data_IF_881749216829
#
_entry.id   IF_881749216829
#
_cell.length_a   1.000
_cell.length_b   1.000
_cell.length_c   1.000
_cell.angle_alpha   90.00
_cell.angle_beta   90.00
_cell.angle_gamma   90.00
#
_symmetry.space_group_name_H-M   'P 1'
#
loop_
_entity.id
_entity.type
_entity.pdbx_description
1 polymer ?
#
# COMPACT_ATOMS: atom_id res chain seq x y z
N UNK A 1 53.05 -43.81 -47.37
CA UNK A 1 53.65 -42.29 -48.51
C UNK A 1 52.48 -41.66 -48.28
N UNK A 2 52.39 -40.56 -47.46
CA UNK A 2 52.74 -39.45 -47.48
C UNK A 2 51.31 -38.88 -48.53
N UNK A 3 50.69 -37.97 -47.28
CA UNK A 3 50.38 -36.98 -47.22
C UNK A 3 49.71 -35.50 -46.86
N UNK A 4 49.70 -35.34 -45.69
CA UNK A 4 48.82 -34.63 -44.33
C UNK A 4 48.26 -33.30 -45.57
N UNK A 5 46.57 -32.91 -45.36
CA UNK A 5 46.29 -31.97 -45.63
C UNK A 5 45.17 -31.14 -44.60
N UNK A 6 45.92 -30.49 -43.78
CA UNK A 6 45.34 -29.55 -42.55
C UNK A 6 43.98 -28.57 -43.07
N UNK A 7 42.79 -28.95 -42.61
CA UNK A 7 41.75 -27.99 -42.81
C UNK A 7 41.72 -27.29 -41.55
N UNK A 8 41.61 -25.50 -41.26
CA UNK A 8 41.71 -24.92 -40.41
C UNK A 8 40.19 -24.60 -40.96
N UNK A 9 39.48 -24.98 -39.87
CA UNK A 9 38.33 -24.66 -39.51
C UNK A 9 38.15 -23.05 -38.83
N UNK A 10 37.58 -22.17 -39.50
CA UNK A 10 37.47 -20.54 -38.85
C UNK A 10 36.38 -21.02 -38.33
N UNK A 11 36.25 -20.19 -36.89
CA UNK A 11 34.68 -20.32 -35.99
C UNK A 11 34.66 -19.09 -36.15
N UNK A 12 33.69 -18.65 -36.60
CA UNK A 12 33.12 -17.47 -36.69
C UNK A 12 32.44 -17.23 -35.06
N UNK A 13 32.81 -16.60 -34.24
CA UNK A 13 32.46 -16.29 -33.05
C UNK A 13 30.99 -15.02 -33.50
N UNK A 14 29.34 -15.92 -33.59
CA UNK A 14 28.49 -14.81 -33.52
C UNK A 14 28.24 -14.09 -32.59
N UNK A 15 28.82 -13.20 -31.58
CA UNK A 15 28.27 -12.38 -30.44
C UNK A 15 27.30 -11.97 -30.34
N UNK A 16 26.21 -12.75 -30.22
CA UNK A 16 25.03 -12.50 -29.83
C UNK A 16 25.08 -11.08 -29.17
N UNK A 17 24.68 -10.00 -29.09
CA UNK A 17 24.69 -8.86 -28.45
C UNK A 17 23.79 -8.87 -27.42
N UNK A 18 23.27 -9.77 -26.42
CA UNK A 18 22.32 -9.56 -25.11
C UNK A 18 22.22 -8.22 -24.49
N UNK A 19 21.69 -7.20 -25.23
CA UNK A 19 21.37 -5.80 -24.23
C UNK A 19 20.80 -6.73 -23.08
N UNK A 20 21.04 -6.79 -21.98
CA UNK A 20 20.99 -6.14 -20.89
C UNK A 20 20.63 -4.78 -20.49
N UNK A 21 19.22 -5.08 -20.27
CA UNK A 21 18.78 -3.08 -19.85
C UNK A 21 18.73 -3.38 -18.39
N UNK A 22 20.06 -3.05 -18.18
CA UNK A 22 20.13 -2.38 -16.81
C UNK A 22 18.94 -1.83 -16.58
N UNK A 23 18.44 -1.68 -16.07
CA UNK A 23 17.32 -1.40 -14.87
C UNK A 23 18.03 -0.83 -13.61
N UNK A 24 18.74 0.58 -13.94
CA UNK A 24 19.38 1.52 -12.94
C UNK A 24 18.27 2.40 -12.06
N UNK A 25 17.85 1.46 -10.82
CA UNK A 25 17.00 2.29 -10.20
C UNK A 25 17.65 3.66 -9.97
N UNK A 26 17.04 4.55 -10.29
CA UNK A 26 17.41 5.80 -10.25
C UNK A 26 17.41 6.70 -8.96
N UNK A 27 18.44 6.27 -8.18
CA UNK A 27 18.95 6.92 -6.96
C UNK A 27 18.88 8.23 -7.28
N UNK A 28 17.85 9.31 -6.73
CA UNK A 28 17.91 10.56 -6.62
C UNK A 28 19.06 11.05 -5.83
N UNK A 29 19.99 11.84 -6.71
CA UNK A 29 21.24 12.41 -6.12
C UNK A 29 21.22 12.57 -4.75
N UNK A 30 22.05 12.23 -3.48
CA UNK A 30 22.20 12.65 -2.25
C UNK A 30 22.34 13.65 -2.14
N UNK A 31 22.72 14.85 -2.89
CA UNK A 31 22.06 16.46 -2.63
C UNK A 31 20.43 16.47 -2.17
N UNK A 32 19.49 15.48 -3.00
CA UNK A 32 18.55 16.28 -3.13
C UNK A 32 17.57 15.57 -1.93
N UNK A 33 18.18 14.62 -1.29
CA UNK A 33 17.81 13.77 -0.14
C UNK A 33 18.18 14.56 1.22
N UNK A 34 19.69 15.42 0.93
CA UNK A 34 20.00 16.23 2.33
C UNK A 34 19.13 17.53 2.28
N UNK A 35 18.45 18.20 0.95
CA UNK A 35 17.57 19.20 1.10
C UNK A 35 16.25 18.61 1.23
N UNK A 36 15.66 17.63 1.34
CA UNK A 36 14.04 17.25 1.97
C UNK A 36 14.31 17.13 3.14
N UNK A 37 15.56 16.70 4.15
CA UNK A 37 15.88 16.58 5.38
C UNK A 37 16.01 17.86 5.80
N UNK A 38 16.58 18.79 5.17
CA UNK A 38 16.59 20.04 6.00
C UNK A 38 14.98 20.69 5.75
N UNK A 39 14.26 20.54 4.54
CA UNK A 39 12.76 20.86 4.78
C UNK A 39 11.90 20.31 5.56
N UNK A 40 12.26 19.12 6.21
CA UNK A 40 11.08 18.21 7.10
C UNK A 40 11.46 18.36 8.12
N UNK A 41 12.72 18.35 8.58
CA UNK A 41 13.53 19.24 9.96
C UNK A 41 12.87 20.84 10.22
N UNK A 42 12.99 21.64 9.83
CA UNK A 42 13.08 22.85 9.36
C UNK A 42 11.16 23.31 9.75
N UNK A 43 10.22 22.43 8.89
CA UNK A 43 8.99 22.46 9.35
C UNK A 43 8.80 21.47 10.91
N UNK A 44 9.29 20.08 10.81
CA UNK A 44 8.84 19.68 12.49
C UNK A 44 9.57 20.88 13.52
N UNK A 45 10.25 21.50 13.25
CA UNK A 45 10.69 22.42 14.74
C UNK A 45 9.60 23.77 14.76
N UNK A 46 8.82 23.70 13.79
CA UNK A 46 7.62 24.47 13.82
C UNK A 46 6.41 24.30 14.96
N UNK A 47 6.21 23.13 14.67
CA UNK A 47 5.58 22.44 15.37
C UNK A 47 5.08 22.22 16.49
N UNK A 48 3.91 22.55 16.98
CA UNK A 48 3.42 22.22 18.60
C UNK A 48 3.61 20.23 18.60
N UNK A 49 3.22 19.84 20.40
CA UNK A 49 3.11 18.50 19.89
C UNK A 49 1.47 17.89 19.75
N UNK A 50 0.98 19.18 19.60
CA UNK A 50 -0.67 19.13 19.65
C UNK A 50 -0.50 18.54 17.88
N UNK A 51 0.19 19.34 17.05
CA UNK A 51 0.22 18.93 15.40
C UNK A 51 1.00 17.92 15.19
N UNK A 52 2.22 17.65 15.75
CA UNK A 52 2.87 16.83 15.42
C UNK A 52 1.90 15.08 15.72
N UNK A 53 1.19 15.23 16.51
CA UNK A 53 0.38 14.24 16.80
C UNK A 53 -0.45 13.98 15.94
N UNK A 54 -1.48 15.38 15.85
CA UNK A 54 -2.06 15.23 13.95
C UNK A 54 -1.91 14.75 13.00
N UNK A 55 -0.50 14.59 12.81
CA UNK A 55 -0.09 14.10 11.52
C UNK A 55 0.16 12.84 11.65
N UNK A 56 -0.08 12.15 12.74
CA UNK A 56 0.01 10.97 12.98
C UNK A 56 -1.58 10.34 13.40
N UNK A 57 -2.20 10.73 13.24
CA UNK A 57 -3.82 10.58 12.57
C UNK A 57 -4.76 10.33 11.70
N UNK A 58 -5.28 9.36 11.74
CA UNK A 58 -5.47 8.73 10.14
C UNK A 58 -7.59 9.04 10.62
N UNK A 59 -8.44 9.39 9.63
CA UNK A 59 -9.71 9.79 10.01
C UNK A 59 -10.72 9.19 8.19
N UNK A 60 -11.54 8.06 8.76
CA UNK A 60 -12.07 7.67 7.70
C UNK A 60 -13.40 8.60 7.37
N UNK A 61 -13.86 8.76 6.23
CA UNK A 61 -15.10 10.02 6.04
C UNK A 61 -16.03 9.65 6.37
N UNK A 62 -16.31 11.35 7.27
CA UNK A 62 -17.29 10.84 8.58
C UNK A 62 -18.33 11.96 8.31
N UNK A 63 -18.29 12.31 7.15
CA UNK A 63 -19.80 13.36 6.93
C UNK A 63 -19.71 13.23 5.15
N UNK A 64 -20.81 13.68 4.95
CA UNK A 64 -20.88 14.55 3.26
C UNK A 64 -20.03 15.56 3.00
N UNK A 65 -19.39 15.79 2.26
CA UNK A 65 -18.08 16.67 2.36
C UNK A 65 -18.67 17.63 1.82
N UNK A 66 -19.67 17.41 0.78
CA UNK A 66 -20.23 18.56 -0.14
C UNK A 66 -21.72 19.01 0.26
N UNK A 67 -21.83 18.64 1.73
CA UNK A 67 -22.81 18.81 2.22
C UNK A 67 -22.99 20.31 3.74
N UNK A 68 -23.50 20.22 4.72
CA UNK A 68 -23.15 20.98 5.42
C UNK A 68 -22.23 20.57 6.36
N UNK A 69 -21.44 20.85 7.10
CA UNK A 69 -20.48 20.76 8.16
C UNK A 69 -20.98 20.08 9.34
N UNK A 70 -20.42 19.49 10.13
CA UNK A 70 -21.16 18.49 11.21
C UNK A 70 -20.76 19.25 12.28
N UNK A 71 -21.88 19.00 13.12
CA UNK A 71 -22.35 20.49 14.73
C UNK A 71 -22.40 19.92 15.95
N UNK A 72 -22.55 18.15 15.77
CA UNK A 72 -22.93 17.43 17.14
C UNK A 72 -22.28 15.75 16.92
N UNK A 73 -21.74 15.25 17.95
CA UNK A 73 -21.29 14.12 17.83
C UNK A 73 -19.84 13.87 17.84
N UNK A 74 -19.36 12.91 17.40
CA UNK A 74 -17.93 12.25 16.93
C UNK A 74 -17.21 12.75 15.66
N UNK A 75 -18.88 13.12 14.67
CA UNK A 75 -18.15 13.87 13.53
C UNK A 75 -17.59 14.95 13.20
N UNK A 76 -18.77 16.24 14.77
CA UNK A 76 -18.54 17.42 14.79
C UNK A 76 -17.05 17.73 15.59
N UNK A 77 -16.26 16.77 16.29
CA UNK A 77 -15.25 16.62 17.43
C UNK A 77 -13.74 16.20 15.86
N UNK A 78 -14.46 15.64 15.03
CA UNK A 78 -13.36 15.26 14.32
C UNK A 78 -13.16 16.01 13.15
N UNK A 79 -14.20 17.05 12.89
CA UNK A 79 -14.34 17.98 11.97
C UNK A 79 -13.82 19.21 12.60
N UNK A 80 -13.70 19.06 13.75
CA UNK A 80 -12.73 20.35 14.68
C UNK A 80 -11.27 20.04 14.83
N UNK A 81 -10.97 18.92 14.86
CA UNK A 81 -9.70 18.20 14.81
C UNK A 81 -9.05 18.49 13.39
N UNK A 82 -9.76 18.63 12.26
CA UNK A 82 -9.59 19.00 10.77
C UNK A 82 -9.17 20.28 11.07
N UNK A 83 -9.83 21.00 11.16
CA UNK A 83 -9.79 22.81 11.13
C UNK A 83 -8.47 22.92 12.44
N UNK A 84 -8.23 22.47 13.86
CA UNK A 84 -7.07 22.39 14.22
C UNK A 84 -5.79 21.92 13.51
N UNK A 85 -5.94 21.46 12.16
CA UNK A 85 -4.39 20.67 12.16
C UNK A 85 -4.28 19.70 12.57
N UNK A 86 -4.48 18.89 13.36
CA UNK A 86 -4.27 17.29 14.28
C UNK A 86 -4.72 16.27 12.89
N UNK A 87 -4.87 16.08 12.04
CA UNK A 87 -5.18 15.14 11.19
C UNK A 87 -4.16 15.16 9.60
N UNK A 88 -3.74 14.16 9.51
CA UNK A 88 -2.63 14.07 8.60
C UNK A 88 -3.00 13.01 7.40
N UNK A 89 -4.13 12.44 7.63
CA UNK A 89 -4.32 11.45 6.52
C UNK A 89 -6.16 11.27 6.63
N UNK A 90 -7.07 11.38 5.41
CA UNK A 90 -7.96 10.83 5.20
C UNK A 90 -8.37 9.66 4.16
N UNK A 91 -9.52 8.51 5.09
CA UNK A 91 -9.20 7.45 4.20
C UNK A 91 -10.96 7.43 3.64
N UNK A 92 -11.25 6.84 2.42
CA UNK A 92 -12.78 6.45 2.18
C UNK A 92 -12.95 8.20 1.53
N UNK A 93 -12.43 8.94 1.40
CA UNK A 93 -12.72 10.44 0.85
C UNK A 93 -12.48 10.22 -1.08
N UNK A 94 -13.36 10.59 -1.47
CA UNK A 94 -13.09 10.14 -3.46
C UNK A 94 -13.81 11.10 -3.95
N UNK A 95 -13.52 12.04 -5.08
CA UNK A 95 -13.58 12.46 -6.25
C UNK A 95 -13.04 13.88 -5.93
N UNK A 96 -13.21 14.67 -6.99
CA UNK A 96 -11.82 16.17 -7.01
C UNK A 96 -12.71 17.01 -5.97
N UNK A 97 -14.10 17.06 -6.02
CA UNK A 97 -14.86 18.30 -4.97
C UNK A 97 -14.44 18.15 -3.39
N UNK A 98 -14.96 16.94 -3.44
CA UNK A 98 -14.78 16.78 -1.68
C UNK A 98 -13.04 16.48 -1.19
N UNK A 99 -12.34 15.50 -1.78
CA UNK A 99 -10.77 15.66 -1.79
C UNK A 99 -10.15 17.58 -1.85
N UNK A 100 -10.71 18.62 -2.83
CA UNK A 100 -10.28 19.89 -2.72
C UNK A 100 -11.04 20.26 -1.73
N UNK A 101 -12.13 19.91 -1.19
CA UNK A 101 -12.63 21.04 -0.10
C UNK A 101 -11.80 20.29 1.26
N UNK A 102 -11.61 19.17 1.28
CA UNK A 102 -10.54 18.76 2.58
C UNK A 102 -9.21 18.91 2.43
N UNK A 103 -8.47 18.98 1.58
CA UNK A 103 -7.58 19.67 1.26
C UNK A 103 -7.01 21.06 1.64
N UNK A 104 -8.31 22.03 0.97
CA UNK A 104 -8.54 23.53 1.58
C UNK A 104 -8.42 23.58 2.65
N UNK A 105 -9.53 22.78 3.81
CA UNK A 105 -9.35 23.24 4.87
C UNK A 105 -8.24 22.87 5.54
N UNK A 106 -7.06 22.09 5.07
CA UNK A 106 -6.28 21.66 5.54
C UNK A 106 -4.73 22.87 5.74
N UNK A 107 -5.16 23.27 4.24
CA UNK A 107 -3.79 24.24 3.49
C UNK A 107 -3.83 25.24 4.35
N UNK A 108 -5.22 26.08 3.51
CA UNK A 108 -5.73 27.26 4.24
C UNK A 108 -6.39 27.83 5.43
N UNK A 109 -6.60 26.93 5.99
CA UNK A 109 -7.16 27.36 7.25
C UNK A 109 -6.78 26.71 8.33
N UNK A 110 -5.74 25.87 8.90
CA UNK A 110 -4.65 25.51 9.57
C UNK A 110 -3.46 26.54 9.52
N UNK A 111 -3.00 26.83 10.83
CA UNK A 111 -1.95 27.16 10.86
C UNK A 111 -0.43 26.98 10.13
N UNK A 112 0.13 25.46 9.81
CA UNK A 112 0.86 24.98 9.00
C UNK A 112 0.69 25.17 7.99
N UNK A 113 -0.64 24.67 7.43
CA UNK A 113 -0.87 24.50 6.17
C UNK A 113 -0.33 23.11 5.59
N UNK A 114 -0.31 21.97 6.86
CA UNK A 114 0.08 20.94 6.37
C UNK A 114 -0.98 20.17 5.42
N UNK A 115 -0.45 19.54 3.86
CA UNK A 115 -1.56 19.27 3.19
C UNK A 115 -1.61 17.42 3.62
N UNK A 116 -3.11 17.00 3.26
CA UNK A 116 -3.51 15.94 3.47
C UNK A 116 -3.23 14.91 2.89
N UNK A 117 -3.01 13.82 3.28
CA UNK A 117 -2.91 12.15 2.20
C UNK A 117 -4.56 11.87 2.12
N UNK A 118 -5.20 11.05 1.15
CA UNK A 118 -5.99 10.93 0.65
C UNK A 118 -6.35 9.06 0.49
N UNK A 119 -6.48 8.08 1.73
CA UNK A 119 -5.88 6.75 1.08
C UNK A 119 -7.31 6.19 0.82
N UNK A 120 -7.56 4.91 0.03
CA UNK A 120 -8.02 4.41 -0.32
C UNK A 120 -7.90 2.47 -0.64
N UNK A 121 -8.66 1.36 -1.16
CA UNK A 121 -8.21 0.31 -1.13
C UNK A 121 -8.14 0.32 -2.66
N UNK A 122 -7.61 0.28 -2.77
CA UNK A 122 -7.32 -0.10 -4.47
C UNK A 122 -6.59 -1.44 -5.16
N UNK A 123 -7.32 -2.28 -4.55
CA UNK A 123 -6.91 -3.76 -4.77
C UNK A 123 -6.64 -4.36 -5.71
N UNK A 124 -7.76 -4.14 -6.96
CA UNK A 124 -7.48 -5.05 -8.14
C UNK A 124 -8.73 -3.54 -9.00
N UNK A 125 -7.95 -2.78 -9.06
CA UNK A 125 -8.72 -1.78 -9.52
C UNK A 125 -9.14 -0.45 -8.32
N UNK A 126 -10.05 0.73 -9.35
CA UNK A 126 -11.13 1.93 -8.50
C UNK A 126 -12.17 1.47 -9.34
N UNK A 127 -12.83 2.47 -10.12
CA UNK A 127 -13.89 1.93 -11.12
C UNK A 127 -13.86 1.19 -12.33
N UNK A 128 -12.24 0.84 -12.53
CA UNK A 128 -12.40 -0.31 -13.29
C UNK A 128 -11.93 -1.06 -13.10
N UNK A 129 -12.48 -2.21 -13.04
CA UNK A 129 -12.44 -3.52 -11.71
C UNK A 129 -11.23 -4.23 -12.84
N UNK A 130 -10.28 -4.51 -12.60
CA UNK A 130 -9.28 -6.26 -12.89
C UNK A 130 -9.52 -7.35 -12.24
N UNK A 131 -8.66 -8.00 -12.73
CA UNK A 131 -9.17 -9.68 -11.78
C UNK A 131 -8.31 -9.35 -10.84
N UNK A 132 -8.89 -10.34 -9.89
CA UNK A 132 -8.12 -10.29 -8.56
C UNK A 132 -6.83 -10.40 -8.36
N UNK A 133 -6.01 -10.24 -7.62
CA UNK A 133 -4.64 -10.29 -7.46
C UNK A 133 -4.07 -11.48 -7.45
N UNK A 134 -4.77 -12.94 -7.14
CA UNK A 134 -4.44 -13.97 -7.40
C UNK A 134 -4.60 -14.68 -8.73
N UNK A 135 -5.71 -14.08 -9.55
CA UNK A 135 -5.60 -14.18 -10.58
C UNK A 135 -4.63 -13.90 -11.48
N UNK A 136 -4.56 -12.62 -11.56
CA UNK A 136 -3.45 -11.70 -12.16
C UNK A 136 -2.15 -12.28 -11.83
N UNK A 137 -1.85 -12.97 -10.70
CA UNK A 137 -0.93 -14.11 -10.29
C UNK A 137 -0.37 -15.29 -11.07
N UNK A 138 -1.28 -15.68 -11.97
CA UNK A 138 -1.68 -17.08 -12.54
C UNK A 138 -1.23 -16.68 -13.75
N UNK A 139 -1.51 -15.83 -14.10
CA UNK A 139 -0.38 -15.77 -15.50
C UNK A 139 0.83 -15.47 -15.64
N UNK A 140 1.67 -15.00 -14.27
CA UNK A 140 2.87 -15.33 -14.23
C UNK A 140 3.51 -14.40 -15.31
N UNK A 141 2.56 -12.87 -15.51
CA UNK A 141 3.41 -11.83 -16.97
C UNK A 141 3.44 -10.49 -15.23
N UNK A 142 4.68 -10.84 -15.07
CA UNK A 142 4.89 -9.07 -14.13
C UNK A 142 4.81 -7.80 -15.04
N UNK A 143 4.86 -7.86 -16.49
CA UNK A 143 4.98 -6.80 -17.28
C UNK A 143 3.48 -6.32 -17.10
N UNK A 144 2.27 -7.19 -17.12
CA UNK A 144 0.83 -7.12 -17.30
C UNK A 144 0.27 -6.63 -15.85
N UNK A 145 1.24 -7.63 -14.60
CA UNK A 145 0.56 -7.16 -13.46
C UNK A 145 1.19 -5.46 -13.00
N UNK A 146 2.15 -5.07 -13.73
CA UNK A 146 2.43 -3.78 -13.28
C UNK A 146 2.05 -2.96 -14.03
N UNK A 147 1.00 -2.86 -15.41
CA UNK A 147 0.30 -2.51 -15.86
C UNK A 147 -1.07 -1.81 -15.68
N UNK A 148 -1.18 -3.15 -14.76
CA UNK A 148 -2.38 -3.05 -14.27
C UNK A 148 -2.65 -2.07 -12.72
N UNK A 149 -1.31 -2.35 -12.01
CA UNK A 149 -1.38 -1.73 -10.84
C UNK A 149 -1.12 -0.11 -11.08
N UNK A 150 -0.70 0.40 -12.39
CA UNK A 150 -0.29 1.83 -13.11
C UNK A 150 -1.31 2.53 -13.43
N UNK A 151 -2.38 1.41 -14.40
CA UNK A 151 -3.55 1.84 -14.49
C UNK A 151 -5.03 2.05 -12.92
N UNK A 152 -4.84 1.07 -12.57
CA UNK A 152 -5.56 1.73 -11.25
C UNK A 152 -5.16 2.90 -10.42
N UNK A 153 -3.89 3.04 -10.25
CA UNK A 153 -3.05 4.34 -9.38
C UNK A 153 -3.74 5.44 -10.44
N UNK A 154 -3.54 5.47 -11.97
CA UNK A 154 -4.11 6.59 -12.66
C UNK A 154 -5.58 6.78 -12.57
N UNK A 155 -6.11 6.17 -12.47
CA UNK A 155 -7.89 6.04 -12.26
C UNK A 155 -8.31 6.37 -11.02
N UNK A 156 -7.72 5.92 -9.78
CA UNK A 156 -7.54 6.38 -8.70
C UNK A 156 -7.03 7.57 -8.00
N UNK A 157 -5.62 7.86 -8.91
CA UNK A 157 -5.26 9.58 -8.99
C UNK A 157 -5.92 10.58 -9.39
N UNK A 158 -6.78 10.27 -10.49
CA UNK A 158 -7.38 11.19 -11.18
C UNK A 158 -9.04 11.54 -10.28
N UNK A 159 -9.28 11.07 -9.35
CA UNK A 159 -10.65 11.36 -8.15
C UNK A 159 -9.84 11.17 -6.91
N UNK A 160 -8.83 11.90 -6.88
CA UNK A 160 -8.30 12.42 -5.99
C UNK A 160 -7.56 11.92 -5.16
N UNK A 161 -6.92 10.53 -4.90
CA UNK A 161 -6.47 9.24 -3.87
C UNK A 161 -4.95 9.36 -4.80
N UNK A 162 -4.79 9.94 -3.46
CA UNK A 162 -2.75 9.55 -3.44
C UNK A 162 -1.52 8.95 -3.22
N UNK A 163 -3.09 7.76 -2.18
CA UNK A 163 -2.52 6.70 -1.44
C UNK A 163 -3.09 5.52 -1.43
N UNK A 164 -3.11 3.82 -1.77
CA UNK A 164 -3.53 3.05 -2.25
C UNK A 164 -3.20 1.99 -0.63
N UNK A 165 -4.04 1.16 -0.25
CA UNK A 165 -3.80 0.25 0.97
C UNK A 165 -3.35 -1.30 -0.33
N UNK A 166 -2.37 -1.03 -1.17
CA UNK A 166 -2.26 -2.25 -1.92
C UNK A 166 -0.55 -1.86 -2.18
N UNK A 167 0.07 -2.95 -2.56
CA UNK A 167 -0.07 -4.39 -2.90
C UNK A 167 -0.37 -5.57 -1.28
N UNK A 168 -1.39 -6.14 -1.41
CA UNK A 168 -1.06 -7.60 -0.43
C UNK A 168 0.05 -8.27 -1.00
N UNK A 169 1.01 -8.43 -0.23
CA UNK A 169 1.76 -9.24 0.13
C UNK A 169 2.27 -10.46 0.77
N UNK A 170 1.03 -10.90 1.74
CA UNK A 170 1.06 -12.01 2.40
C UNK A 170 0.93 -13.26 1.70
N UNK A 171 1.97 -14.35 2.04
CA UNK A 171 2.35 -15.41 1.61
C UNK A 171 1.34 -16.66 1.77
N UNK A 172 0.09 -17.10 0.95
CA UNK A 172 -1.15 -17.43 1.49
C UNK A 172 -0.89 -18.95 1.49
N UNK A 173 -0.83 -20.06 2.16
CA UNK A 173 -0.46 -20.93 1.92
C UNK A 173 -2.10 -21.82 2.40
N UNK A 174 -3.14 -21.36 3.26
CA UNK A 174 -3.90 -21.86 3.99
C UNK A 174 -5.48 -21.17 2.61
N UNK A 175 -5.87 -22.15 2.09
CA UNK A 175 -6.99 -21.96 1.12
C UNK A 175 -8.38 -21.45 1.58
N UNK A 176 -8.61 -21.83 3.10
CA UNK A 176 -9.77 -21.40 3.91
C UNK A 176 -9.71 -19.77 4.60
N UNK A 177 -8.47 -19.25 4.66
CA UNK A 177 -8.30 -17.73 4.56
C UNK A 177 -9.10 -17.09 3.78
N UNK A 178 -10.12 -16.30 4.09
CA UNK A 178 -11.11 -15.48 3.15
C UNK A 178 -10.40 -14.57 2.48
N UNK A 179 -9.10 -14.14 2.90
CA UNK A 179 -8.68 -12.97 1.73
C UNK A 179 -7.64 -13.69 0.94
N UNK A 180 -7.51 -14.59 0.92
CA UNK A 180 -6.47 -15.48 -0.30
C UNK A 180 -6.34 -14.59 -1.41
N UNK A 181 -7.67 -14.47 -2.04
CA UNK A 181 -7.79 -13.65 -3.36
C UNK A 181 -7.08 -12.39 -3.33
N UNK A 182 -6.61 -11.39 -2.33
CA UNK A 182 -6.17 -10.13 -2.10
C UNK A 182 -4.41 -10.22 -2.62
N UNK A 183 -3.59 -11.51 -2.56
CA UNK A 183 -3.05 -11.88 -2.86
C UNK A 183 -1.75 -12.52 -4.01
N UNK A 184 -0.83 -13.15 -3.84
CA UNK A 184 -0.11 -13.56 -4.99
C UNK A 184 -0.11 -15.08 -5.05
N UNK A 185 -0.53 -15.60 -3.79
CA UNK A 185 -0.92 -17.28 -3.75
C UNK A 185 0.35 -17.40 -2.91
N UNK A 186 1.01 -18.67 -2.74
CA UNK A 186 1.65 -19.44 -1.60
C UNK A 186 3.40 -19.40 -2.28
N UNK A 187 3.52 -19.11 -3.32
CA UNK A 187 5.33 -18.97 -3.42
C UNK A 187 5.89 -17.86 -3.17
N UNK A 188 6.60 -17.57 -2.28
CA UNK A 188 7.32 -16.47 -1.75
C UNK A 188 8.32 -15.78 -2.49
N UNK A 189 8.79 -16.44 -3.89
CA UNK A 189 9.30 -15.73 -4.78
C UNK A 189 8.77 -15.32 -5.79
N UNK A 190 7.86 -15.70 -6.47
CA UNK A 190 6.33 -15.31 -7.22
C UNK A 190 5.91 -14.04 -6.53
N UNK A 191 5.34 -14.28 -5.45
CA UNK A 191 5.01 -13.53 -4.44
C UNK A 191 6.19 -12.15 -4.32
N UNK A 192 7.56 -12.37 -4.32
CA UNK A 192 8.23 -11.19 -4.39
C UNK A 192 8.00 -10.17 -5.83
N UNK A 193 8.50 -11.63 -6.59
CA UNK A 193 8.65 -10.63 -8.12
C UNK A 193 7.25 -9.21 -7.86
N UNK A 194 5.59 -10.06 -7.83
CA UNK A 194 4.49 -8.99 -8.21
C UNK A 194 4.44 -8.02 -7.12
N UNK A 195 5.38 -8.27 -6.13
CA UNK A 195 5.25 -7.10 -4.72
C UNK A 195 5.84 -6.17 -5.75
N UNK A 196 7.24 -6.03 -5.94
CA UNK A 196 8.36 -5.46 -6.93
C UNK A 196 7.12 -4.69 -7.74
N UNK A 197 6.47 -5.53 -8.78
CA UNK A 197 5.83 -5.05 -10.11
C UNK A 197 4.55 -4.19 -9.81
N UNK A 198 3.92 -4.37 -8.90
CA UNK A 198 2.70 -3.70 -7.97
C UNK A 198 3.26 -2.32 -7.46
N UNK A 199 4.18 -2.65 -6.69
CA UNK A 199 4.71 -1.40 -5.89
C UNK A 199 5.18 -0.06 -6.94
N UNK A 200 5.98 -0.38 -8.01
CA UNK A 200 6.49 -0.03 -9.12
C UNK A 200 5.27 0.68 -10.10
N UNK A 201 4.37 -0.09 -10.10
CA UNK A 201 3.00 0.65 -10.90
C UNK A 201 2.46 1.40 -10.67
N UNK A 202 2.28 1.34 -9.11
CA UNK A 202 1.56 2.38 -8.46
C UNK A 202 2.02 3.47 -8.29
N UNK A 203 3.57 3.43 -7.82
CA UNK A 203 4.40 4.71 -7.62
C UNK A 203 4.90 4.75 -8.77
N UNK A 204 5.48 4.28 -9.63
CA UNK A 204 6.26 5.42 -10.52
C UNK A 204 7.00 5.94 -10.30
N UNK A 205 7.38 7.41 -10.87
CA UNK A 205 8.59 8.38 -9.90
C UNK A 205 8.02 9.40 -9.05
N UNK A 206 6.50 9.53 -9.00
CA UNK A 206 5.74 10.44 -8.63
C UNK A 206 5.64 11.69 -9.28
N UNK A 207 6.51 12.04 -10.60
CA UNK A 207 6.23 13.16 -11.26
C UNK A 207 4.86 13.47 -11.73
N UNK A 208 3.80 13.09 -11.77
CA UNK A 208 2.49 13.01 -12.07
C UNK A 208 1.58 12.93 -10.92
N UNK A 209 -0.07 13.11 -11.11
CA UNK A 209 -1.20 12.63 -10.59
C UNK A 209 -1.27 11.28 -11.02
N UNK A 210 -0.64 10.43 -11.94
CA UNK A 210 -1.15 9.10 -12.29
C UNK A 210 -0.43 7.81 -11.22
N UNK A 211 0.25 9.10 -10.31
CA UNK A 211 1.25 7.58 -9.53
C UNK A 211 1.24 7.93 -7.69
N UNK A 212 0.60 6.79 -7.18
CA UNK A 212 -0.07 7.30 -6.11
C UNK A 212 0.96 6.58 -5.24
N UNK A 213 0.59 6.21 -3.66
CA UNK A 213 1.69 6.01 -3.13
C UNK A 213 1.23 4.35 -2.46
N UNK A 214 2.29 3.03 -2.67
CA UNK A 214 1.58 1.49 -2.58
C UNK A 214 1.91 1.58 -0.66
N UNK A 215 0.90 0.54 -0.21
CA UNK A 215 1.09 -0.13 0.83
C UNK A 215 1.09 -1.13 0.97
N UNK A 216 2.43 -1.70 1.52
CA UNK A 216 2.83 -3.44 1.01
C UNK A 216 1.84 -3.67 2.91
N UNK A 217 1.35 -4.53 2.50
CA UNK A 217 0.10 -5.45 3.81
C UNK A 217 0.12 -6.72 3.10
N UNK A 218 -0.31 -6.95 4.39
CA UNK A 218 -0.27 -6.86 6.12
C UNK A 218 1.10 -7.17 6.88
N UNK A 219 1.57 -6.45 7.49
CA UNK A 219 2.81 -7.02 8.07
C UNK A 219 3.32 -7.39 9.66
N UNK A 220 3.34 -8.54 9.98
CA UNK A 220 3.43 -9.55 9.32
C UNK A 220 2.68 -11.21 9.85
N UNK A 221 3.06 -11.98 8.69
CA UNK A 221 2.60 -13.27 9.06
C UNK A 221 0.84 -13.62 9.07
N UNK A 222 -0.26 -12.47 8.39
CA UNK A 222 -1.63 -12.40 8.79
C UNK A 222 -2.26 -13.92 7.90
N UNK A 223 -1.35 -14.08 7.00
CA UNK A 223 -1.98 -14.83 6.18
C UNK A 223 -1.74 -16.42 6.70
N UNK A 224 -0.88 -16.56 8.10
CA UNK A 224 -0.90 -18.34 8.54
C UNK A 224 -1.81 -17.61 10.06
N UNK A 225 -2.92 -17.41 9.97
CA UNK A 225 -3.43 -17.47 11.03
C UNK A 225 -4.39 -18.75 11.10
N UNK A 226 -4.68 -19.33 12.05
CA UNK A 226 -4.95 -20.57 12.24
C UNK A 226 -5.78 -21.20 12.00
N UNK A 227 -5.97 -22.41 11.65
CA UNK A 227 -7.32 -22.71 10.62
C UNK A 227 -7.94 -21.97 9.49
N UNK A 228 -6.82 -20.78 9.02
CA UNK A 228 -7.65 -19.63 7.98
C UNK A 228 -8.02 -18.94 8.51
N UNK A 229 -8.68 -18.80 10.06
CA UNK A 229 -9.42 -17.66 10.38
C UNK A 229 -8.95 -16.38 10.66
N UNK A 230 -9.62 -15.46 9.84
CA UNK A 230 -9.24 -14.43 10.11
C UNK A 230 -8.82 -13.75 11.33
N UNK A 231 -8.34 -12.50 11.59
CA UNK A 231 -7.55 -12.11 12.81
C UNK A 231 -6.65 -12.86 13.85
N UNK A 232 -7.00 -14.03 13.48
CA UNK A 232 -6.71 -16.04 14.53
C UNK A 232 -5.24 -15.22 14.49
N UNK A 233 -4.52 -15.95 15.72
CA UNK A 233 -3.28 -16.13 16.51
C UNK A 233 -2.18 -17.01 15.08
N UNK A 234 -1.45 -16.01 15.61
CA UNK A 234 -0.04 -16.99 14.60
C UNK A 234 0.99 -17.21 15.18
N UNK A 235 1.20 -18.77 15.30
CA UNK A 235 2.12 -19.19 15.80
C UNK A 235 3.59 -20.00 14.72
N UNK A 236 4.22 -19.54 14.43
CA UNK A 236 5.13 -19.51 13.30
C UNK A 236 6.91 -19.78 13.95
N UNK A 237 7.60 -20.49 13.51
CA UNK A 237 8.90 -19.94 14.07
C UNK A 237 9.79 -18.87 13.11
N UNK A 238 10.94 -18.28 13.47
CA UNK A 238 11.97 -17.75 12.49
C UNK A 238 12.04 -17.67 11.55
N UNK A 239 12.58 -19.23 11.36
CA UNK A 239 12.85 -20.13 10.03
C UNK A 239 11.61 -19.90 9.00
N UNK A 240 10.23 -20.05 9.23
CA UNK A 240 9.28 -19.90 8.21
C UNK A 240 9.19 -18.26 8.11
N UNK A 241 9.55 -17.16 8.90
CA UNK A 241 9.63 -16.07 8.81
C UNK A 241 10.00 -15.13 7.85
N UNK A 242 11.38 -15.78 7.87
CA UNK A 242 12.60 -14.98 7.17
C UNK A 242 12.41 -15.88 5.71
N UNK A 243 12.39 -16.64 5.50
CA UNK A 243 12.12 -17.89 4.13
C UNK A 243 11.04 -17.80 3.25
N UNK A 244 9.74 -17.59 4.03
CA UNK A 244 8.43 -17.61 3.61
C UNK A 244 7.94 -16.09 3.72
N UNK A 245 7.27 -15.52 4.60
CA UNK A 245 6.37 -14.45 5.18
C UNK A 245 7.09 -12.98 4.55
N UNK A 246 8.69 -13.26 5.15
CA UNK A 246 9.37 -11.25 4.83
C UNK A 246 9.87 -11.71 3.32
N UNK A 247 9.95 -12.72 2.83
CA UNK A 247 10.66 -12.10 1.03
C UNK A 247 9.68 -11.09 0.05
N UNK A 248 8.70 -11.32 -0.07
CA UNK A 248 8.00 -10.38 -0.46
C UNK A 248 7.98 -8.71 0.31
N UNK A 249 7.78 -8.84 1.28
CA UNK A 249 7.81 -7.67 1.87
C UNK A 249 9.44 -6.74 1.92
N UNK A 250 10.20 -7.46 1.90
CA UNK A 250 11.86 -7.21 1.67
C UNK A 250 11.69 -6.51 -0.35
N UNK A 251 11.16 -7.50 -0.47
CA UNK A 251 11.13 -7.15 -2.34
C UNK A 251 10.02 -5.71 -2.32
N UNK A 252 9.27 -5.79 -1.59
CA UNK A 252 8.82 -4.21 -1.88
C UNK A 252 9.31 -3.05 -1.33
N UNK A 253 10.12 -3.18 -0.05
CA UNK A 253 11.39 -2.28 0.33
C UNK A 253 12.15 -2.07 -0.81
N UNK A 254 12.70 -2.99 -1.23
CA UNK A 254 13.82 -2.77 -1.95
C UNK A 254 13.32 -2.54 -3.79
N UNK A 255 12.02 -2.61 -3.76
CA UNK A 255 11.59 -1.59 -4.96
C UNK A 255 10.99 -0.03 -4.62
N UNK A 256 11.15 0.44 -3.52
CA UNK A 256 11.04 1.81 -2.97
C UNK A 256 9.34 1.88 -2.42
N UNK A 257 8.86 1.04 -1.89
CA UNK A 257 7.58 1.44 -1.35
C UNK A 257 7.25 2.47 -0.07
N UNK A 258 6.62 3.32 -0.26
CA UNK A 258 6.76 4.48 0.74
C UNK A 258 5.89 4.39 1.88
N UNK A 259 4.76 3.32 1.69
CA UNK A 259 4.12 3.24 3.02
C UNK A 259 4.00 1.55 3.33
N UNK A 260 3.57 0.83 4.74
CA UNK A 260 3.37 -0.38 5.30
C UNK A 260 2.49 -0.61 6.50
N UNK A 261 1.30 -1.50 6.14
CA UNK A 261 0.36 -1.79 6.98
C UNK A 261 0.47 -2.95 8.30
N UNK A 262 0.75 -2.30 9.51
CA UNK A 262 0.03 -3.82 10.04
C UNK A 262 -0.69 -4.77 9.73
N UNK A 263 -0.85 -5.91 10.08
CA UNK A 263 -1.53 -6.75 10.42
C UNK A 263 -2.39 -6.72 11.83
N UNK A 264 -3.36 -7.84 11.61
CA UNK A 264 -4.67 -7.37 12.49
C UNK A 264 -3.67 -8.98 13.52
N UNK A 265 -3.56 -9.88 13.15
CA UNK A 265 -3.25 -10.58 14.12
C UNK A 265 -1.71 -10.79 15.25
N UNK A 266 -2.17 -11.30 15.94
CA UNK A 266 -0.93 -12.08 16.95
C UNK A 266 0.26 -12.77 16.46
N UNK A 267 1.69 -12.04 16.38
CA UNK A 267 2.47 -13.21 16.22
C UNK A 267 3.46 -13.43 17.59
N UNK A 268 3.49 -15.22 17.63
CA UNK A 268 4.05 -15.33 19.21
C UNK A 268 3.32 -14.51 20.10
N UNK A 269 2.06 -14.68 21.00
CA UNK A 269 1.07 -13.56 21.48
C UNK A 269 1.39 -12.13 21.90
N UNK A 270 2.24 -11.41 20.55
CA UNK A 270 2.34 -10.33 20.55
C UNK A 270 1.78 -9.80 19.28
N UNK A 271 0.53 -9.10 19.44
CA UNK A 271 -0.20 -7.75 18.36
C UNK A 271 0.82 -8.08 17.30
N UNK A 272 0.65 -7.15 16.23
CA UNK A 272 1.68 -6.93 14.92
C UNK A 272 1.63 -5.69 14.82
N UNK A 273 0.72 -4.70 15.53
CA UNK A 273 0.84 -3.27 15.64
C UNK A 273 1.18 -2.99 17.35
N UNK A 274 1.73 -3.76 18.00
CA UNK A 274 2.69 -3.22 19.07
C UNK A 274 3.80 -4.00 19.53
N UNK A 275 4.18 -5.09 18.21
CA UNK A 275 5.83 -5.69 17.83
C UNK A 275 6.52 -5.04 17.20
N UNK A 276 7.48 -4.41 18.38
CA UNK A 276 8.83 -4.19 18.16
C UNK A 276 9.67 -4.48 17.60
N UNK A 277 10.03 -6.35 17.38
CA UNK A 277 10.99 -6.70 17.11
C UNK A 277 10.57 -6.55 14.81
N UNK A 278 9.03 -7.00 14.74
CA UNK A 278 8.49 -6.12 13.47
C UNK A 278 8.86 -5.37 12.88
N UNK A 279 8.55 -3.99 13.31
CA UNK A 279 8.52 -2.78 12.97
C UNK A 279 10.12 -1.92 13.09
N UNK A 280 10.36 -1.75 14.69
CA UNK A 280 11.78 -1.36 14.83
C UNK A 280 13.09 -2.29 14.13
N UNK A 281 13.07 -3.10 14.80
CA UNK A 281 14.15 -4.11 14.18
C UNK A 281 14.25 -4.78 12.97
N UNK A 282 13.55 -5.34 12.25
CA UNK A 282 13.61 -6.12 11.09
C UNK A 282 12.74 -4.62 9.82
N UNK A 283 12.24 -4.44 9.80
CA UNK A 283 11.06 -3.31 8.70
C UNK A 283 12.42 -1.74 8.65
N UNK A 284 12.61 -1.38 9.87
CA UNK A 284 13.19 0.16 10.11
C UNK A 284 14.61 -0.14 10.07
N UNK A 285 15.21 -1.23 10.72
CA UNK A 285 16.50 -1.01 11.37
C UNK A 285 17.27 -2.24 10.45
N UNK A 286 16.84 -3.46 9.90
CA UNK A 286 17.52 -4.46 9.37
C UNK A 286 17.47 -4.29 7.73
N UNK A 287 16.39 -3.50 7.20
CA UNK A 287 15.79 -3.84 6.09
C UNK A 287 16.03 -2.05 5.65
N UNK A 288 15.93 -1.03 6.61
CA UNK A 288 16.60 0.42 6.35
C UNK A 288 15.42 0.99 5.74
N UNK A 289 13.76 1.04 6.28
CA UNK A 289 12.57 1.26 5.63
C UNK A 289 12.32 2.37 5.64
N UNK A 290 12.49 3.32 4.86
CA UNK A 290 13.03 5.13 5.00
C UNK A 290 11.05 5.87 5.13
N UNK A 291 9.86 4.49 4.76
CA UNK A 291 8.80 5.04 4.48
C UNK A 291 7.92 5.73 5.91
N UNK A 292 6.74 5.39 6.07
CA UNK A 292 5.76 5.31 7.40
C UNK A 292 5.21 3.90 7.31
N UNK A 293 5.06 3.54 8.64
CA UNK A 293 3.80 2.29 9.22
C UNK A 293 2.52 2.78 9.58
N UNK A 294 1.27 2.54 8.95
CA UNK A 294 0.13 3.01 9.54
C UNK A 294 -0.56 1.11 9.79
N UNK A 295 -1.14 1.78 11.42
CA UNK A 295 -1.83 0.20 12.00
C UNK A 295 -3.06 0.04 10.25
N UNK A 296 -3.48 -0.84 10.80
CA UNK A 296 -4.52 -1.48 9.98
C UNK A 296 -6.03 -0.76 10.81
N UNK A 297 -7.06 -0.96 10.19
CA UNK A 297 -8.45 -0.35 10.44
C UNK A 297 -8.42 -0.97 12.00
N UNK A 298 -8.86 -0.02 13.21
CA UNK A 298 -8.58 0.06 14.55
C UNK A 298 -7.61 -0.99 15.04
N UNK A 299 -6.59 -1.34 14.64
CA UNK A 299 -6.26 -2.47 15.09
C UNK A 299 -4.85 -1.74 16.24
N UNK A 300 -4.48 -0.41 16.29
CA UNK A 300 -4.66 -0.67 17.86
C UNK A 300 -5.43 0.01 19.35
N UNK A 301 -6.55 -0.20 18.57
CA UNK A 301 -7.76 0.07 19.81
C UNK A 301 -7.69 -1.55 20.35
N UNK A 302 -7.58 -2.78 19.14
CA UNK A 302 -7.61 -4.29 19.24
C UNK A 302 -6.92 -4.87 19.69
N UNK A 303 -5.81 -4.45 20.00
CA UNK A 303 -4.68 -4.70 21.25
C UNK A 303 -5.15 -5.05 22.78
N UNK A 304 -6.56 -4.14 22.73
CA UNK A 304 -7.31 -4.83 24.08
C UNK A 304 -7.93 -5.79 24.29
N UNK A 305 -8.46 -6.38 22.73
CA UNK A 305 -9.19 -7.54 23.04
C UNK A 305 -8.86 -9.09 22.40
N UNK A 306 -7.25 -8.47 22.13
CA UNK A 306 -5.95 -9.38 22.14
C UNK A 306 -5.56 -10.03 23.93
N UNK A 307 -6.01 -8.52 24.64
CA UNK A 307 -5.53 -9.15 25.77
C UNK A 307 -4.06 -8.59 26.32
N UNK A 308 -3.56 -7.82 25.52
CA UNK A 308 -2.12 -7.20 25.47
C UNK A 308 -2.19 -5.60 25.84
N UNK A 309 -2.85 -4.73 25.69
CA UNK A 309 -3.22 -3.61 26.16
C UNK A 309 -4.62 -3.47 26.97
N UNK A 310 -4.12 -2.95 28.41
CA UNK A 310 -5.13 -2.56 29.38
C UNK A 310 -6.33 -1.52 29.54
N UNK A 311 -5.96 -0.72 28.33
CA UNK A 311 -6.89 0.63 28.01
C UNK A 311 -6.33 0.77 26.62
N UNK A 312 -7.18 2.02 26.28
CA UNK A 312 -7.09 2.90 24.54
C UNK A 312 -5.59 3.56 24.93
N UNK A 313 -5.23 4.16 26.00
CA UNK A 313 -4.33 4.79 26.60
C UNK A 313 -2.96 3.87 26.34
N UNK A 314 -2.95 2.84 26.78
CA UNK A 314 -1.64 2.01 26.85
C UNK A 314 -1.94 1.31 25.48
N UNK A 315 -2.96 1.14 24.62
CA UNK A 315 -2.64 0.62 23.52
C UNK A 315 -1.64 1.41 22.53
N UNK A 316 -2.26 2.97 22.52
CA UNK A 316 -1.33 4.03 21.98
C UNK A 316 0.01 4.30 22.65
N UNK A 317 0.49 3.63 23.59
CA UNK A 317 1.71 3.67 24.20
C UNK A 317 2.32 2.49 23.73
N UNK A 318 2.02 1.53 23.49
CA UNK A 318 2.53 0.14 23.37
C UNK A 318 2.67 0.59 21.37
N UNK A 319 2.08 0.75 20.69
CA UNK A 319 1.93 1.24 19.63
C UNK A 319 2.98 1.81 18.93
N UNK A 320 3.11 3.02 19.36
CA UNK A 320 3.85 4.01 19.05
C UNK A 320 5.66 3.80 19.74
N UNK A 321 5.44 3.02 20.52
CA UNK A 321 6.63 2.69 20.88
C UNK A 321 7.21 1.54 20.12
N UNK A 322 6.33 0.71 19.75
CA UNK A 322 6.77 -0.42 18.56
C UNK A 322 6.82 0.29 17.03
N UNK A 323 6.59 1.15 16.65
CA UNK A 323 7.01 1.48 15.64
C UNK A 323 5.71 1.55 14.91
N UNK A 324 4.89 1.91 15.24
CA UNK A 324 3.51 2.16 14.47
C UNK A 324 2.87 3.76 14.12
N UNK A 325 3.14 4.26 13.21
CA UNK A 325 3.60 5.73 12.61
C UNK A 325 2.44 6.69 12.68
N UNK A 326 1.47 5.52 11.87
CA UNK A 326 -0.17 6.39 12.33
C UNK A 326 -0.88 5.97 12.53
N UNK A 327 -2.10 6.26 13.19
CA UNK A 327 -3.16 5.25 14.21
C UNK A 327 -4.56 5.72 12.85
N UNK A 328 -4.90 4.54 12.16
CA UNK A 328 -6.18 4.28 11.04
C UNK A 328 -7.30 3.89 11.99
N UNK A 329 -8.04 4.99 12.68
CA UNK A 329 -9.53 5.17 12.90
C UNK A 329 -9.45 4.80 14.43
N UNK A 330 -8.31 4.24 14.99
CA UNK A 330 -8.96 4.15 16.50
C UNK A 330 -8.95 5.40 17.60
N UNK A 331 -8.30 6.36 16.96
CA UNK A 331 -8.13 7.38 18.04
C UNK A 331 -7.63 7.73 18.78
N UNK A 332 -6.68 6.86 19.48
CA UNK A 332 -6.04 6.74 20.34
C UNK A 332 -4.30 7.15 20.67
N UNK A 333 -4.29 7.60 18.83
CA UNK A 333 -2.99 8.77 19.15
C UNK A 333 -3.43 10.22 19.51
N UNK A 334 -4.17 10.64 18.78
CA UNK A 334 -5.08 11.92 18.99
C UNK A 334 -5.27 12.59 20.37
N UNK A 335 -5.74 11.21 20.81
CA UNK A 335 -6.56 11.79 22.53
C UNK A 335 -5.42 11.41 23.46
N UNK A 336 -4.40 10.69 23.10
CA UNK A 336 -3.87 10.04 24.01
C UNK A 336 -2.25 10.67 24.52
N UNK A 337 -1.58 10.64 23.02
CA UNK A 337 -0.07 10.82 22.99
C UNK A 337 0.65 12.12 23.54
N UNK A 338 -0.29 12.81 23.67
CA UNK A 338 0.01 14.22 24.15
C UNK A 338 -0.03 13.88 25.05
N UNK A 339 -0.52 13.83 25.88
CA UNK A 339 -0.96 13.40 27.86
C UNK A 339 0.32 11.68 27.71
N UNK A 340 0.91 10.89 26.83
CA UNK A 340 1.80 10.18 27.52
C UNK A 340 3.32 10.48 27.07
N UNK A 341 3.51 11.75 26.76
CA UNK A 341 4.87 12.68 26.06
C UNK A 341 4.42 13.19 27.81
N UNK A 342 3.61 13.82 27.81
CA UNK A 342 4.17 14.78 29.33
C UNK A 342 4.37 13.50 30.59
N UNK A 343 3.66 12.70 30.50
CA UNK A 343 3.92 11.74 31.94
C UNK A 343 5.48 11.29 31.62
N UNK A 344 5.77 11.65 30.56
CA UNK A 344 7.70 10.36 30.21
C UNK A 344 7.01 9.22 29.77
N UNK A 345 6.08 8.58 29.69
CA UNK A 345 6.12 7.45 28.74
C UNK A 345 6.19 7.29 27.58
N UNK A 346 6.38 8.30 26.65
CA UNK A 346 6.51 8.30 25.70
C UNK A 346 7.35 9.27 25.30
N UNK A 347 8.64 9.15 24.44
CA UNK A 347 9.63 10.24 24.60
C UNK A 347 9.18 11.40 23.20
N UNK A 348 9.09 12.48 23.11
CA UNK A 348 9.00 13.38 21.98
C UNK A 348 9.92 13.04 21.37
N UNK A 349 10.92 12.79 20.81
CA UNK A 349 11.89 12.03 19.67
C UNK A 349 11.50 10.88 19.41
N UNK A 350 10.41 10.06 19.49
CA UNK A 350 10.03 8.87 19.25
C UNK A 350 8.55 9.24 18.19
N UNK A 351 7.68 10.47 18.91
CA UNK A 351 6.70 11.07 17.55
C UNK A 351 7.38 12.25 16.42
N UNK A 352 8.78 13.09 17.06
CA UNK A 352 9.13 13.53 15.77
C UNK A 352 10.06 12.56 14.89
N UNK A 353 10.43 11.04 15.03
CA UNK A 353 10.67 10.33 14.07
C UNK A 353 9.41 9.78 13.18
N UNK A 354 8.37 9.33 13.65
CA UNK A 354 7.31 9.26 13.08
C UNK A 354 6.76 10.42 12.16
N UNK A 355 6.42 11.62 12.85
CA UNK A 355 6.11 12.79 11.95
C UNK A 355 7.34 12.82 10.71
N UNK A 356 8.33 12.60 11.23
CA UNK A 356 9.54 12.70 9.63
C UNK A 356 9.00 12.05 8.70
N UNK A 357 8.65 10.76 8.97
CA UNK A 357 8.76 9.45 7.71
C UNK A 357 7.37 10.09 6.92
N UNK A 358 5.95 10.91 7.92
CA UNK A 358 5.04 11.02 7.51
C UNK A 358 5.41 12.29 6.27
N UNK A 359 6.25 13.65 7.19
CA UNK A 359 6.12 14.57 6.37
C UNK A 359 6.87 14.52 4.91
N UNK A 360 7.99 13.26 5.04
CA UNK A 360 9.26 13.31 3.71
C UNK A 360 8.19 12.50 3.22
N UNK A 361 7.25 11.54 3.00
CA UNK A 361 6.72 11.40 2.30
C UNK A 361 5.72 11.90 1.53
N UNK A 362 4.76 12.99 2.24
CA UNK A 362 3.91 13.90 1.62
C UNK A 362 5.43 15.25 0.88
N UNK A 363 6.19 14.94 0.58
CA UNK A 363 6.91 15.76 -0.16
C UNK A 363 7.36 15.32 -0.97
N UNK A 364 7.85 14.27 -0.72
CA UNK A 364 8.54 12.87 -2.15
C UNK A 364 6.81 13.08 -3.19
N UNK A 365 5.55 13.23 -2.68
CA UNK A 365 4.78 13.17 -3.24
C UNK A 365 4.45 14.19 -4.11
N UNK A 366 5.12 15.48 -3.82
CA UNK A 366 5.30 17.07 -4.18
C UNK A 366 4.12 17.77 -3.64
N UNK A 367 3.38 17.21 -2.78
CA UNK A 367 2.03 18.03 -2.02
C UNK A 367 2.26 19.10 -1.15
N UNK A 368 2.99 19.80 -0.74
CA UNK A 368 3.76 20.86 -0.17
C UNK A 368 4.40 21.79 -1.60
N UNK A 369 4.53 21.83 -2.82
CA UNK A 369 4.96 22.21 -4.10
C UNK A 369 3.67 22.82 -4.42
N UNK A 370 2.59 22.00 -4.63
CA UNK A 370 1.43 21.80 -4.77
C UNK A 370 0.04 21.05 -4.37
N UNK A 371 -0.53 21.31 -3.48
CA UNK A 371 -1.34 20.45 -2.54
C UNK A 371 -2.42 20.21 -2.74
N UNK A 372 -3.12 20.71 -4.29
CA UNK A 372 -4.02 19.70 -5.14
C UNK A 372 -3.54 19.18 -6.31
N UNK A 373 -2.26 18.69 -6.61
CA UNK A 373 -1.89 18.32 -7.75
C UNK A 373 -3.16 16.87 -7.82
N UNK A 374 -4.02 16.38 -7.39
CA UNK A 374 -4.36 15.51 -7.49
C UNK A 374 -6.01 15.99 -7.37
N UNK A 375 -6.18 16.78 -7.72
CA UNK A 375 -7.66 17.73 -8.05
C UNK A 375 -7.86 18.80 -9.12
N UNK A 376 -8.04 17.94 -9.99
CA UNK A 376 -8.00 18.16 -11.25
C UNK A 376 -9.93 17.58 -12.18
N UNK A 377 -10.65 18.59 -12.41
CA UNK A 377 -12.00 18.20 -12.46
C UNK A 377 -12.09 17.35 -14.05
N UNK A 378 -11.41 18.03 -15.12
CA UNK A 378 -11.43 17.50 -16.46
C UNK A 378 -10.69 16.46 -16.89
N UNK A 379 -9.41 16.15 -16.02
CA UNK A 379 -8.28 15.10 -15.68
C UNK A 379 -9.53 14.11 -15.19
N UNK A 380 -10.65 13.92 -13.97
CA UNK A 380 -11.06 13.26 -13.57
C UNK A 380 -12.30 12.47 -14.28
N UNK A 381 -13.11 13.53 -15.35
CA UNK A 381 -14.16 13.24 -16.39
C UNK A 381 -13.58 12.66 -17.35
N UNK A 382 -12.47 12.46 -18.29
CA UNK A 382 -11.56 11.88 -18.94
C UNK A 382 -10.47 10.66 -19.08
N UNK A 383 -10.59 10.67 -17.40
CA UNK A 383 -9.64 9.56 -17.07
C UNK A 383 -10.34 8.39 -16.73
N UNK A 384 -11.50 8.88 -15.31
CA UNK A 384 -12.71 7.67 -14.65
C UNK A 384 -13.51 6.46 -16.14
N UNK A 385 -12.60 5.58 -16.06
CA UNK A 385 -13.50 4.34 -17.03
C UNK A 385 -13.09 4.54 -18.75
N UNK A 386 -12.38 5.26 -18.86
CA UNK A 386 -11.87 5.03 -20.04
C UNK A 386 -11.46 4.12 -21.04
N UNK A 387 -11.88 4.27 -22.04
CA UNK A 387 -12.20 3.08 -22.73
C UNK A 387 -10.41 2.21 -22.98
N UNK A 388 -9.52 2.60 -22.83
CA UNK A 388 -8.32 1.99 -22.87
C UNK A 388 -8.25 1.17 -21.62
N UNK A 389 -8.96 1.49 -20.71
CA UNK A 389 -8.53 0.83 -19.29
C UNK A 389 -9.31 -1.01 -19.58
N UNK A 390 -10.31 -0.66 -19.74
CA UNK A 390 -11.46 -1.49 -20.39
C UNK A 390 -10.50 -2.43 -21.42
N UNK A 391 -10.28 -2.20 -21.82
CA UNK A 391 -9.04 -3.17 -23.15
C UNK A 391 -8.20 -4.17 -21.69
N UNK A 392 -7.42 -2.90 -21.25
CA UNK A 392 -6.08 -3.90 -20.74
C UNK A 392 -6.56 -4.26 -19.79
N UNK A 393 -7.97 -4.15 -18.69
CA UNK A 393 -8.35 -5.54 -18.02
C UNK A 393 -8.98 -6.61 -18.99
N UNK A 394 -9.57 -6.52 -20.42
CA UNK A 394 -9.74 -7.46 -20.69
C UNK A 394 -8.40 -8.55 -21.21
N UNK A 395 -7.30 -7.58 -21.35
CA UNK A 395 -6.62 -8.85 -21.55
C UNK A 395 -5.56 -9.36 -20.43
N UNK A 396 -5.77 -8.48 -19.11
CA UNK A 396 -5.22 -9.40 -18.34
C UNK A 396 -6.20 -10.38 -17.65
N UNK A 397 -7.75 -10.23 -17.79
CA UNK A 397 -8.50 -11.40 -17.30
C UNK A 397 -8.28 -12.59 -18.46
N UNK A 398 -7.65 -12.65 -19.94
CA UNK A 398 -7.39 -13.58 -20.88
C UNK A 398 -6.17 -14.15 -20.57
N UNK A 399 -5.28 -13.44 -20.15
CA UNK A 399 -4.04 -13.77 -19.41
C UNK A 399 -4.09 -14.95 -18.04
N UNK A 400 -5.08 -14.49 -17.24
CA UNK A 400 -5.49 -14.96 -15.94
C UNK A 400 -5.66 -16.22 -16.06
N UNK A 401 -6.86 -16.53 -17.27
CA UNK A 401 -7.54 -18.03 -17.06
C UNK A 401 -6.32 -19.14 -17.41
N UNK A 402 -6.41 -20.21 -16.68
CA UNK A 402 -5.57 -21.37 -16.87
C UNK A 402 -6.37 -22.06 -17.53
N UNK A 403 -6.04 -23.22 -18.57
CA UNK A 403 -6.35 -24.70 -18.69
C UNK A 403 -6.07 -25.67 -18.22
N UNK A 404 -6.52 -25.96 -17.49
CA UNK A 404 -6.59 -27.42 -15.91
C UNK A 404 -7.15 -28.60 -17.06
N UNK A 405 -7.42 -28.32 -18.07
CA UNK A 405 -8.31 -29.88 -18.59
C UNK A 405 -8.89 -29.70 -19.65
N UNK A 406 -7.95 -30.29 -20.83
CA UNK A 406 -8.72 -30.36 -22.25
C UNK A 406 -8.51 -31.39 -22.73
N UNK A 407 -9.46 -32.83 -22.24
CA UNK A 407 -9.50 -34.16 -22.60
C UNK A 407 -10.36 -33.94 -24.65
N UNK A 408 -9.36 -34.84 -25.36
CA UNK A 408 -10.12 -35.03 -26.82
C UNK A 408 -9.92 -33.58 -27.46
N UNK A 409 -8.86 -32.97 -27.05
CA UNK A 409 -9.12 -31.25 -27.57
C UNK A 409 -10.63 -31.11 -28.35
N UNK A 410 -11.46 -30.78 -26.90
CA UNK A 410 -12.75 -29.93 -27.37
C UNK A 410 -12.52 -28.74 -27.61
N UNK A 411 -11.28 -27.91 -26.96
CA UNK A 411 -11.35 -26.88 -26.94
C UNK A 411 -10.01 -26.41 -28.30
N UNK A 412 -9.95 -25.66 -28.85
CA UNK A 412 -10.95 -23.97 -28.88
C UNK A 412 -12.53 -24.46 -29.39
N UNK A 413 -13.70 -24.13 -28.92
CA UNK A 413 -14.86 -24.38 -29.16
C UNK A 413 -14.69 -23.97 -30.87
N UNK A 414 -15.73 -24.89 -31.91
CA UNK A 414 -15.78 -24.23 -33.03
C UNK A 414 -16.88 -22.88 -33.02
N UNK A 415 -16.39 -22.23 -33.88
CA UNK A 415 -17.09 -20.63 -34.09
C UNK A 415 -18.51 -21.05 -34.47
N UNK A 416 -19.05 -22.20 -35.29
CA UNK A 416 -20.04 -22.90 -35.57
C UNK A 416 -20.41 -22.56 -34.66
N UNK A 417 -22.04 -22.60 -34.85
CA UNK A 417 -23.12 -22.72 -34.26
C UNK A 417 -23.39 -23.96 -33.27
N UNK A 418 -23.03 -23.63 -32.51
CA UNK A 418 -23.41 -25.00 -31.32
C UNK A 418 -24.33 -24.72 -29.89
N UNK A 419 -25.13 -25.73 -29.59
CA UNK A 419 -26.15 -25.56 -28.46
C UNK A 419 -25.18 -25.90 -27.14
N UNK A 420 -24.93 -24.81 -26.59
CA UNK A 420 -23.87 -24.49 -25.45
C UNK A 420 -25.39 -23.98 -24.10
N UNK A 421 -24.91 -25.42 -23.28
CA UNK A 421 -25.53 -25.03 -21.90
C UNK A 421 -25.16 -23.71 -20.75
N UNK A 422 -25.30 -22.71 -20.64
CA UNK A 422 -24.17 -22.23 -19.23
C UNK A 422 -25.23 -22.14 -17.83
N UNK A 423 -24.98 -22.95 -16.53
CA UNK A 423 -25.40 -23.12 -16.03
C UNK A 423 -24.26 -22.55 -14.62
N UNK A 424 -25.07 -22.12 -13.61
CA UNK A 424 -24.59 -21.71 -12.25
C UNK A 424 -25.40 -20.79 -11.76
N UNK A 425 -25.35 -20.54 -10.30
CA UNK A 425 -26.21 -19.56 -9.45
C UNK A 425 -25.77 -18.28 -9.87
N UNK A 426 -24.84 -17.76 -10.90
CA UNK A 426 -23.97 -16.71 -11.43
C UNK A 426 -23.93 -16.40 -12.86
N UNK A 427 -24.89 -17.32 -13.35
CA UNK A 427 -25.34 -17.32 -14.87
C UNK A 427 -26.02 -15.80 -15.32
N UNK A 428 -27.34 -15.62 -14.62
CA UNK A 428 -28.20 -14.82 -14.53
C UNK A 428 -27.51 -13.47 -14.04
N UNK A 429 -26.51 -12.78 -12.88
CA UNK A 429 -25.72 -12.18 -12.34
C UNK A 429 -25.50 -11.20 -13.28
N UNK A 430 -25.92 -9.77 -13.55
CA UNK A 430 -25.13 -8.55 -14.01
C UNK A 430 -24.60 -7.42 -13.42
#
# INVERSE_FOLDING_TARGET
MILTKKKQLVMALVIAGLHLGSITAQTKPVASAVILDKKVTSLLKKMTLEEKVGQLNQYNGFWDVTGPSPKEGQAAKKYENLKKGLVGSMLNVKGVKEVRTLQKIAVEQTRLGIPLLFGFDVIHGYKTISPIPLAESASWDLQAIQQSAAMAAEEAGAVGINWTFAPMVDVSRDARWGRVMEGAGEDPYLGSLIAKARVIGFQGDFSSNKNILACAKHFAGYAFAEAGRDYNTVDIGESTLQNIVFPPFKAAVDAGVRTFMNSFNELDGIPATGNAYLQRKILKGDWGFQGFMVSDWGSIMEMQAHGYAKDLKHAAELAINAGSDMDMESSAYVEHLVQLVREGKVKESTIDEAVKRILRTKFVLGLFDNPYKYCDEEYEKATVGKPEFHQQVLEMAKKSIVLLKNNDEILPLKKSCQKIALMGALTAVR
#
